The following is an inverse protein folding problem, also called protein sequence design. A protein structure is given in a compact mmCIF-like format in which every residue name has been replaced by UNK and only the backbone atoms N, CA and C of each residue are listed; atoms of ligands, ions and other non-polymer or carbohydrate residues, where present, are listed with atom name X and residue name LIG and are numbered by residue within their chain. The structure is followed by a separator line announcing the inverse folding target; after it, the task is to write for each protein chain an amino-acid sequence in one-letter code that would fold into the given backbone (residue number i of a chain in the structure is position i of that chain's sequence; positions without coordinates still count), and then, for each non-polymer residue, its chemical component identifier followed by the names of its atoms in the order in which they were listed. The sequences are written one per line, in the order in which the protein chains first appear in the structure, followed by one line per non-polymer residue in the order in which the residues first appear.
data_IF_481181848469
#
_entry.id   IF_481181848469
#
_cell.length_a   1.000
_cell.length_b   1.000
_cell.length_c   1.000
_cell.angle_alpha   90.00
_cell.angle_beta   90.00
_cell.angle_gamma   90.00
#
_symmetry.space_group_name_H-M   'P 1'
#
loop_
_entity.id
_entity.type
_entity.pdbx_description
1 polymer ?
#
# COMPACT_ATOMS: atom_id res chain seq x y z
N UNK A 1 -35.12 -16.96 11.94
CA UNK A 1 -34.97 -15.63 11.41
C UNK A 1 -33.54 -15.27 11.30
N UNK A 2 -32.88 -15.57 10.09
CA UNK A 2 -30.89 -15.56 9.95
C UNK A 2 -30.60 -14.32 9.57
N UNK A 3 -29.95 -13.21 10.43
CA UNK A 3 -29.17 -12.32 10.25
C UNK A 3 -28.44 -12.09 9.37
N UNK A 4 -29.00 -11.50 7.94
CA UNK A 4 -28.46 -11.17 6.42
C UNK A 4 -27.48 -10.11 7.12
N UNK A 5 -26.43 -10.79 7.23
CA UNK A 5 -24.83 -9.41 7.41
C UNK A 5 -24.68 -8.72 6.48
N UNK A 6 -25.08 -7.59 6.47
CA UNK A 6 -25.06 -6.25 5.23
C UNK A 6 -23.57 -6.61 5.09
N UNK A 7 -23.71 -7.05 3.91
CA UNK A 7 -22.53 -7.05 2.43
C UNK A 7 -21.91 -5.99 2.47
N UNK A 8 -20.77 -5.30 2.56
CA UNK A 8 -20.18 -4.10 2.26
C UNK A 8 -20.49 -4.32 0.09
N UNK A 9 -20.80 -3.39 -0.83
CA UNK A 9 -20.75 -3.20 -1.85
C UNK A 9 -19.19 -3.90 -2.60
N UNK A 10 -19.28 -5.08 -3.24
CA UNK A 10 -17.87 -5.32 -3.67
C UNK A 10 -16.85 -4.33 -4.56
N UNK A 11 -15.70 -3.59 -4.02
CA UNK A 11 -14.82 -2.64 -4.47
C UNK A 11 -14.19 -3.12 -5.99
N UNK A 12 -14.64 -2.50 -6.78
CA UNK A 12 -13.88 -2.56 -8.19
C UNK A 12 -12.42 -2.68 -8.13
N UNK A 13 -11.79 -2.58 -7.02
CA UNK A 13 -10.30 -1.88 -6.81
C UNK A 13 -9.50 -3.64 -7.16
N UNK A 14 -8.87 -3.02 -8.04
CA UNK A 14 -6.98 -4.36 -7.83
C UNK A 14 -6.63 -4.66 -6.81
N UNK A 15 -6.61 -5.78 -5.88
CA UNK A 15 -5.53 -5.92 -4.74
C UNK A 15 -4.33 -6.68 -6.05
N UNK A 16 -3.63 -5.91 -4.99
CA UNK A 16 -1.55 -6.67 -5.00
C UNK A 16 -1.34 -6.97 -3.96
N UNK A 17 -1.02 -8.61 -3.62
CA UNK A 17 -0.59 -9.05 -2.39
C UNK A 17 1.50 -9.39 -2.54
N UNK A 18 1.66 -8.10 -2.01
CA UNK A 18 3.32 -8.47 -1.98
C UNK A 18 3.58 -9.01 -0.49
N UNK A 19 4.14 -10.63 -0.77
CA UNK A 19 4.38 -11.40 0.71
C UNK A 19 5.88 -12.33 0.24
N UNK A 20 6.46 -12.83 1.34
CA UNK A 20 7.67 -13.88 1.58
C UNK A 20 6.99 -14.54 0.88
N UNK A 21 7.26 -15.76 0.96
CA UNK A 21 7.71 -17.32 0.47
C UNK A 21 7.09 -18.12 1.88
N UNK A 22 5.86 -18.84 1.59
CA UNK A 22 5.23 -19.35 2.82
C UNK A 22 4.53 -18.29 3.98
N UNK A 23 4.44 -17.26 3.65
CA UNK A 23 3.83 -16.02 4.50
C UNK A 23 4.98 -15.54 5.48
N UNK A 24 5.80 -15.86 5.03
CA UNK A 24 6.81 -15.27 5.93
C UNK A 24 7.61 -13.56 6.01
N UNK A 25 7.84 -12.55 6.89
CA UNK A 25 8.03 -11.55 6.79
C UNK A 25 8.86 -11.42 5.37
N UNK A 26 8.94 -10.19 4.90
CA UNK A 26 9.77 -9.76 3.84
C UNK A 26 10.78 -8.87 4.34
N UNK A 27 12.34 -9.25 4.78
CA UNK A 27 13.40 -8.17 4.48
C UNK A 27 13.10 -6.91 3.87
N UNK A 28 13.51 -5.58 4.20
CA UNK A 28 12.94 -4.66 3.56
C UNK A 28 13.91 -4.40 2.57
N UNK A 29 15.00 -5.09 1.86
CA UNK A 29 15.06 -5.00 0.61
C UNK A 29 14.38 -5.86 -0.33
N UNK A 30 14.08 -7.29 0.08
CA UNK A 30 12.87 -8.00 -0.89
C UNK A 30 11.84 -7.20 -1.02
N UNK A 31 11.04 -6.51 0.01
CA UNK A 31 10.12 -5.48 0.12
C UNK A 31 10.54 -4.36 -0.99
N UNK A 32 11.24 -3.62 -1.08
CA UNK A 32 11.81 -2.68 -1.95
C UNK A 32 11.89 -3.46 -3.13
N UNK A 33 12.59 -4.60 -3.80
CA UNK A 33 12.43 -5.28 -4.91
C UNK A 33 11.13 -5.81 -5.35
N UNK A 34 10.39 -6.02 -4.49
CA UNK A 34 8.68 -6.79 -4.65
C UNK A 34 7.90 -5.46 -5.67
N UNK A 35 8.19 -4.15 -4.63
CA UNK A 35 7.56 -2.99 -5.09
C UNK A 35 7.76 -2.32 -6.46
N UNK A 36 9.65 -2.50 -7.32
CA UNK A 36 9.90 -2.66 -8.46
C UNK A 36 9.31 -3.21 -9.14
N UNK A 37 8.90 -4.58 -8.58
CA UNK A 37 8.15 -4.89 -9.90
C UNK A 37 6.71 -5.36 -9.94
N UNK A 38 6.06 -4.48 -9.03
CA UNK A 38 4.81 -4.19 -9.00
C UNK A 38 4.59 -2.72 -9.77
N UNK A 39 5.85 -2.13 -9.98
CA UNK A 39 5.48 -0.79 -10.91
C UNK A 39 5.59 -1.33 -12.46
N UNK A 40 6.72 -2.32 -12.11
CA UNK A 40 7.28 -2.67 -13.68
C UNK A 40 6.12 -3.66 -14.42
N UNK A 41 4.87 -4.25 -13.65
CA UNK A 41 4.10 -4.94 -14.08
C UNK A 41 2.97 -4.16 -14.30
N UNK A 42 2.89 -2.62 -13.63
CA UNK A 42 1.64 -1.57 -14.23
C UNK A 42 1.92 -0.88 -14.67
N UNK A 43 3.45 -0.68 -15.61
CA UNK A 43 3.23 -0.49 -16.94
C UNK A 43 3.06 -0.89 -18.01
N UNK A 44 2.42 -2.11 -18.29
CA UNK A 44 1.34 -2.62 -19.32
C UNK A 44 -0.26 -1.53 -18.97
N UNK A 45 -0.17 -0.73 -17.91
CA UNK A 45 -2.00 -0.70 -18.07
C UNK A 45 -1.58 1.13 -17.97
N UNK A 46 -0.87 1.36 -18.41
CA UNK A 46 -0.04 3.21 -18.54
C UNK A 46 -1.72 4.00 -19.43
N UNK A 47 -2.17 2.73 -20.01
CA UNK A 47 -3.48 3.69 -20.78
C UNK A 47 -4.72 3.82 -19.09
N UNK A 48 -4.35 3.85 -18.11
CA UNK A 48 -5.50 3.99 -17.32
C UNK A 48 -4.80 5.23 -16.27
N UNK A 49 -5.86 5.46 -15.62
CA UNK A 49 -5.36 6.46 -14.75
C UNK A 49 -5.32 5.88 -13.14
N UNK A 50 -5.01 5.84 -12.14
CA UNK A 50 -5.53 5.80 -10.43
C UNK A 50 -5.83 6.64 -10.17
N UNK A 51 -6.65 6.28 -9.19
CA UNK A 51 -7.74 7.05 -8.63
C UNK A 51 -6.80 7.85 -7.57
N UNK A 52 -6.85 7.02 -6.64
CA UNK A 52 -5.70 7.07 -5.55
C UNK A 52 -4.84 5.40 -5.48
N UNK A 53 -4.02 5.31 -4.40
CA UNK A 53 -3.40 3.97 -4.30
C UNK A 53 -2.83 4.37 -2.55
N UNK A 54 -3.92 3.39 -1.89
CA UNK A 54 -2.76 3.88 -0.49
C UNK A 54 -1.99 2.23 -0.62
N UNK A 55 -0.78 2.59 0.26
CA UNK A 55 -0.17 1.00 0.69
C UNK A 55 -0.40 1.01 2.05
N UNK A 56 -0.56 0.16 2.67
CA UNK A 56 -0.37 -0.38 3.98
C UNK A 56 0.65 -1.13 4.36
N UNK A 57 1.85 -0.99 5.39
CA UNK A 57 2.81 -1.50 5.46
C UNK A 57 2.46 -2.21 7.22
N UNK A 58 2.50 -3.61 7.28
CA UNK A 58 3.16 -4.14 8.62
C UNK A 58 4.14 -4.57 8.35
N UNK A 59 4.53 -4.22 9.25
CA UNK A 59 6.52 -4.47 9.59
C UNK A 59 5.96 -5.11 10.92
N UNK A 60 7.33 -6.19 11.00
CA UNK A 60 7.88 -6.87 12.30
C UNK A 60 9.67 -6.72 13.02
N UNK A 61 9.57 -6.19 14.06
CA UNK A 61 10.60 -6.92 14.34
C UNK A 61 11.61 -7.56 14.21
N UNK A 62 12.94 -8.35 15.02
CA UNK A 62 13.75 -9.63 15.01
C UNK A 62 12.79 -10.39 15.32
N UNK A 63 12.19 -9.83 16.63
CA UNK A 63 11.43 -10.75 17.53
C UNK A 63 9.95 -11.45 16.85
N UNK A 64 9.87 -10.99 15.95
CA UNK A 64 8.33 -10.91 14.84
C UNK A 64 7.21 -10.25 15.51
N UNK A 65 7.30 -9.16 16.52
CA UNK A 65 6.44 -8.26 16.63
C UNK A 65 6.09 -7.14 15.74
N UNK A 66 5.05 -6.76 16.09
CA UNK A 66 4.54 -5.93 15.18
C UNK A 66 4.83 -4.22 15.89
N UNK A 67 5.70 -3.81 14.53
CA UNK A 67 6.08 -2.08 15.10
C UNK A 67 5.40 -1.15 14.11
N UNK A 68 5.31 0.02 14.84
CA UNK A 68 5.22 0.92 14.32
C UNK A 68 5.96 1.77 13.73
N UNK A 69 6.38 3.03 12.78
CA UNK A 69 7.34 3.24 12.04
C UNK A 69 6.79 5.16 13.14
N UNK A 70 5.81 5.54 13.14
CA UNK A 70 5.52 6.79 13.91
C UNK A 70 4.09 6.58 14.67
N UNK A 71 3.95 7.68 15.34
CA UNK A 71 2.89 7.47 16.25
C UNK A 71 1.17 7.75 15.93
N UNK A 72 1.22 8.29 14.32
CA UNK A 72 -0.06 8.45 13.60
C UNK A 72 -0.39 7.16 12.96
N UNK A 73 0.78 6.34 12.24
CA UNK A 73 0.42 5.13 11.38
C UNK A 73 0.59 5.32 10.36
N UNK A 74 1.02 6.63 9.75
CA UNK A 74 0.35 7.08 8.26
C UNK A 74 1.86 8.03 7.91
N UNK A 75 1.86 7.87 6.77
CA UNK A 75 2.45 8.64 5.93
C UNK A 75 1.45 9.37 4.84
N UNK A 76 1.14 10.29 4.32
CA UNK A 76 0.78 11.35 2.49
C UNK A 76 1.57 11.38 2.12
N UNK A 77 2.15 10.78 0.92
CA UNK A 77 3.15 11.48 -0.14
C UNK A 77 1.82 11.97 -1.25
N UNK A 78 2.48 12.93 -1.65
CA UNK A 78 2.00 13.89 -3.09
C UNK A 78 3.01 13.88 -4.10
N UNK A 79 2.98 13.30 -4.97
CA UNK A 79 3.58 12.72 -6.31
C UNK A 79 3.91 14.01 -7.08
N UNK A 80 3.01 15.05 -7.24
CA UNK A 80 3.47 16.23 -7.53
C UNK A 80 2.92 17.21 -6.44
N UNK A 81 3.88 17.98 -5.95
CA UNK A 81 3.65 18.93 -5.40
C UNK A 81 3.02 20.62 -6.54
N UNK A 82 2.18 20.29 -6.44
CA UNK A 82 1.45 21.74 -6.94
C UNK A 82 1.91 23.28 -6.69
N UNK A 83 2.35 24.16 -7.62
CA UNK A 83 3.21 25.09 -7.43
C UNK A 83 2.45 26.15 -6.62
N UNK A 84 0.97 25.86 -6.25
CA UNK A 84 0.03 26.55 -4.96
C UNK A 84 0.65 26.12 -3.55
N UNK A 85 1.24 24.73 -3.57
CA UNK A 85 1.85 24.11 -2.10
C UNK A 85 3.18 24.79 -1.79
N UNK A 86 3.76 25.82 -2.08
CA UNK A 86 5.17 26.68 -2.56
C UNK A 86 4.47 28.01 -1.96
N UNK A 87 3.87 28.71 -2.04
CA UNK A 87 3.31 29.92 -1.90
C UNK A 87 2.03 30.13 -0.50
N UNK A 88 2.11 29.13 0.12
CA UNK A 88 0.54 28.95 1.71
C UNK A 88 1.30 28.81 3.09
N UNK A 89 2.97 29.26 3.42
CA UNK A 89 3.55 28.71 4.23
C UNK A 89 4.06 30.51 4.85
#
# INVERSE_FOLDING_TARGET
MEKRSGGKPASNSFKIKLRGRDNAPLSMTEMRQGLYEIIHKLAGYEAYRAKWVTLYLTLVDENGSEVRINNKGEWTIYPYKSAADEKGA
#
